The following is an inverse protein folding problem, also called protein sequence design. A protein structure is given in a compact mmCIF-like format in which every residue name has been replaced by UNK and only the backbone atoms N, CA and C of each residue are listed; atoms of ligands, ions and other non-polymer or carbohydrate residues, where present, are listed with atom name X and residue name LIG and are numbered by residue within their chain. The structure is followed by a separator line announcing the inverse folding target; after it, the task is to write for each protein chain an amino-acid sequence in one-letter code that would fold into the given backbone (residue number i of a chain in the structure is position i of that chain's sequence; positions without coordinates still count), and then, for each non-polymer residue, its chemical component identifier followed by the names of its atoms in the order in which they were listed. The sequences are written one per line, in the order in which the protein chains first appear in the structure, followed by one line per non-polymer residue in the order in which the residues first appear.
data_IF_414190274865
#
_entry.id   IF_414190274865
#
_cell.length_a   1.000
_cell.length_b   1.000
_cell.length_c   1.000
_cell.angle_alpha   90.00
_cell.angle_beta   90.00
_cell.angle_gamma   90.00
#
_symmetry.space_group_name_H-M   'P 1'
#
loop_
_entity.id
_entity.type
_entity.pdbx_description
1 polymer ?
2 non-polymer ?
3 non-polymer ?
4 non-polymer ?
5 water ?
#
# COMPACT_ATOMS: atom_id res chain seq x y z
CA UNK A 31 -15.84 -7.70 -29.30
C UNK A 31 -14.61 -7.29 -28.48
N UNK A 32 -14.81 -7.12 -27.17
CA UNK A 32 -13.76 -6.67 -26.27
C UNK A 32 -12.65 -7.73 -26.21
N UNK A 33 -13.04 -8.99 -26.33
CA UNK A 33 -12.09 -10.08 -26.28
C UNK A 33 -11.15 -9.94 -27.47
N UNK A 34 -11.73 -9.64 -28.64
CA UNK A 34 -10.99 -9.43 -29.87
C UNK A 34 -9.91 -8.37 -29.69
N UNK A 35 -10.31 -7.24 -29.10
CA UNK A 35 -9.42 -6.10 -28.91
C UNK A 35 -8.30 -6.44 -27.93
N UNK A 36 -8.63 -7.19 -26.86
CA UNK A 36 -7.64 -7.62 -25.87
C UNK A 36 -6.65 -8.59 -26.55
N UNK A 37 -7.14 -9.52 -27.36
CA UNK A 37 -6.25 -10.41 -28.08
C UNK A 37 -5.30 -9.62 -28.98
N UNK A 38 -5.86 -8.67 -29.74
CA UNK A 38 -5.10 -7.95 -30.75
C UNK A 38 -4.09 -6.99 -30.12
N UNK A 39 -4.44 -6.39 -28.98
CA UNK A 39 -3.51 -5.51 -28.27
C UNK A 39 -2.45 -6.32 -27.53
N UNK A 40 -2.76 -7.55 -27.12
CA UNK A 40 -1.80 -8.40 -26.40
C UNK A 40 -1.65 -8.06 -24.91
N UNK A 41 -2.67 -7.43 -24.30
CA UNK A 41 -2.59 -7.02 -22.89
C UNK A 41 -4.01 -6.86 -22.34
N UNK A 42 -4.25 -7.30 -21.09
CA UNK A 42 -5.44 -6.93 -20.34
C UNK A 42 -5.09 -5.70 -19.50
N UNK A 43 -5.72 -4.57 -19.81
CA UNK A 43 -5.53 -3.36 -19.03
C UNK A 43 -6.58 -3.24 -17.94
N UNK A 44 -6.11 -2.98 -16.71
CA UNK A 44 -6.94 -3.06 -15.53
C UNK A 44 -6.77 -1.77 -14.72
N UNK A 45 -7.85 -0.98 -14.63
CA UNK A 45 -7.86 0.24 -13.85
C UNK A 45 -8.05 -0.07 -12.36
N UNK A 46 -7.23 0.57 -11.51
CA UNK A 46 -7.37 0.43 -10.07
C UNK A 46 -6.79 1.69 -9.39
N UNK A 47 -7.23 1.95 -8.14
CA UNK A 47 -6.79 3.16 -7.45
C UNK A 47 -5.59 2.86 -6.56
N UNK A 48 -5.34 1.58 -6.26
CA UNK A 48 -4.18 1.20 -5.48
C UNK A 48 -4.09 1.88 -4.10
N UNK A 49 -5.23 2.27 -3.52
CA UNK A 49 -5.22 2.79 -2.16
C UNK A 49 -6.32 2.13 -1.34
N UNK A 50 -6.54 0.82 -1.51
CA UNK A 50 -7.57 0.13 -0.74
C UNK A 50 -7.10 -1.29 -0.44
N UNK A 51 -6.23 -1.37 0.58
CA UNK A 51 -5.89 -2.65 1.20
C UNK A 51 -7.15 -3.27 1.82
N UNK A 52 -7.38 -4.59 1.66
CA UNK A 52 -6.43 -5.52 1.07
C UNK A 52 -6.66 -5.89 -0.40
N UNK A 53 -7.45 -5.08 -1.11
CA UNK A 53 -7.84 -5.35 -2.48
C UNK A 53 -6.74 -4.94 -3.45
N UNK A 54 -6.18 -3.76 -3.21
CA UNK A 54 -5.36 -3.09 -4.21
C UNK A 54 -4.55 -1.99 -3.53
N UNK A 55 -3.23 -2.15 -3.57
CA UNK A 55 -2.32 -1.21 -2.91
C UNK A 55 -1.06 -1.01 -3.73
N UNK A 56 -0.64 0.24 -3.86
CA UNK A 56 0.55 0.58 -4.63
C UNK A 56 1.75 0.57 -3.72
N UNK A 57 2.70 -0.35 -3.96
CA UNK A 57 4.01 -0.34 -3.31
C UNK A 57 5.07 -0.01 -4.36
N UNK A 58 5.46 1.27 -4.43
CA UNK A 58 6.37 1.73 -5.47
C UNK A 58 5.69 1.85 -6.83
N UNK A 59 6.26 1.17 -7.83
CA UNK A 59 5.61 1.03 -9.13
C UNK A 59 4.87 -0.31 -9.17
N UNK A 60 4.88 -1.03 -8.05
CA UNK A 60 4.19 -2.31 -7.93
C UNK A 60 2.77 -2.13 -7.37
N UNK A 61 1.87 -3.02 -7.82
CA UNK A 61 0.56 -3.18 -7.18
C UNK A 61 0.44 -4.59 -6.60
N UNK A 62 -0.15 -4.69 -5.42
CA UNK A 62 -0.35 -5.96 -4.76
C UNK A 62 -1.73 -5.94 -4.11
N UNK A 63 -2.28 -7.14 -3.87
CA UNK A 63 -3.59 -7.27 -3.26
C UNK A 63 -4.45 -8.32 -3.96
N UNK A 64 -5.59 -8.61 -3.32
CA UNK A 64 -6.50 -9.65 -3.79
C UNK A 64 -6.97 -9.34 -5.20
N UNK A 65 -7.25 -8.08 -5.50
CA UNK A 65 -7.82 -7.76 -6.80
C UNK A 65 -6.74 -7.80 -7.88
N UNK A 66 -5.49 -7.51 -7.48
CA UNK A 66 -4.35 -7.62 -8.37
C UNK A 66 -4.16 -9.09 -8.75
N UNK A 67 -4.22 -9.98 -7.78
CA UNK A 67 -4.12 -11.40 -8.10
C UNK A 67 -5.21 -11.85 -9.06
N UNK A 68 -6.47 -11.50 -8.75
CA UNK A 68 -7.58 -11.78 -9.63
C UNK A 68 -7.30 -11.29 -11.06
N UNK A 69 -6.90 -10.01 -11.20
CA UNK A 69 -6.60 -9.47 -12.54
C UNK A 69 -5.54 -10.31 -13.29
N UNK A 70 -4.46 -10.69 -12.60
CA UNK A 70 -3.37 -11.42 -13.21
C UNK A 70 -3.82 -12.83 -13.62
N UNK A 71 -4.66 -13.44 -12.79
CA UNK A 71 -5.28 -14.75 -13.08
C UNK A 71 -6.22 -14.64 -14.29
N UNK A 72 -7.03 -13.58 -14.37
CA UNK A 72 -7.91 -13.46 -15.53
C UNK A 72 -7.09 -13.23 -16.82
N UNK A 73 -6.01 -12.44 -16.72
CA UNK A 73 -5.12 -12.19 -17.84
C UNK A 73 -4.52 -13.50 -18.36
N UNK A 74 -3.94 -14.27 -17.44
CA UNK A 74 -3.35 -15.56 -17.77
C UNK A 74 -4.38 -16.45 -18.45
N UNK A 75 -5.61 -16.46 -17.90
CA UNK A 75 -6.70 -17.25 -18.45
C UNK A 75 -6.99 -16.82 -19.90
N UNK A 76 -6.84 -15.51 -20.19
CA UNK A 76 -7.12 -14.94 -21.50
C UNK A 76 -5.90 -14.99 -22.42
N UNK A 77 -4.72 -15.34 -21.90
CA UNK A 77 -3.55 -15.61 -22.71
C UNK A 77 -2.64 -14.41 -22.89
N UNK A 78 -2.82 -13.39 -22.03
CA UNK A 78 -2.13 -12.12 -22.18
C UNK A 78 -1.53 -11.71 -20.84
N UNK A 79 -0.45 -10.90 -20.84
CA UNK A 79 0.03 -10.24 -19.63
C UNK A 79 -1.01 -9.22 -19.18
N UNK A 80 -0.95 -8.88 -17.89
CA UNK A 80 -1.82 -7.87 -17.33
C UNK A 80 -1.02 -6.58 -17.30
N UNK A 81 -1.73 -5.47 -17.44
CA UNK A 81 -1.15 -4.18 -17.16
C UNK A 81 -2.07 -3.44 -16.21
N UNK A 82 -1.54 -3.07 -15.04
CA UNK A 82 -2.31 -2.30 -14.07
C UNK A 82 -2.17 -0.82 -14.41
N UNK A 83 -3.31 -0.14 -14.58
CA UNK A 83 -3.34 1.26 -14.96
C UNK A 83 -3.89 2.02 -13.77
N UNK A 84 -3.07 2.87 -13.10
CA UNK A 84 -3.56 3.65 -11.97
C UNK A 84 -4.59 4.70 -12.38
N UNK A 85 -5.57 4.89 -11.51
CA UNK A 85 -6.66 5.83 -11.69
C UNK A 85 -7.01 6.36 -10.31
N UNK A 86 -8.05 7.19 -10.22
CA UNK A 86 -8.50 7.72 -8.94
C UNK A 86 -10.03 7.81 -8.97
N UNK A 87 -10.65 7.74 -7.79
CA UNK A 87 -12.11 7.73 -7.66
C UNK A 87 -12.74 8.82 -8.53
N UNK A 88 -12.16 10.05 -8.62
CA UNK A 88 -12.80 11.14 -9.35
C UNK A 88 -12.77 10.92 -10.88
N UNK A 89 -11.73 10.25 -11.38
CA UNK A 89 -11.51 10.08 -12.81
C UNK A 89 -11.79 8.64 -13.23
N UNK A 90 -12.24 7.80 -12.30
CA UNK A 90 -12.41 6.36 -12.51
C UNK A 90 -13.32 6.15 -13.72
N UNK A 91 -14.53 6.68 -13.65
CA UNK A 91 -15.51 6.43 -14.69
C UNK A 91 -15.11 7.16 -15.97
N UNK A 92 -14.47 8.32 -15.84
CA UNK A 92 -14.04 9.05 -17.01
C UNK A 92 -12.90 8.31 -17.70
N UNK A 93 -11.96 7.80 -16.91
CA UNK A 93 -10.81 7.12 -17.44
C UNK A 93 -11.34 5.89 -18.18
N UNK A 94 -12.32 5.23 -17.56
CA UNK A 94 -12.97 4.07 -18.16
C UNK A 94 -13.58 4.47 -19.51
N UNK A 95 -14.31 5.59 -19.55
CA UNK A 95 -14.92 6.04 -20.79
C UNK A 95 -13.89 6.38 -21.85
N UNK A 96 -12.77 6.98 -21.42
CA UNK A 96 -11.71 7.39 -22.32
C UNK A 96 -10.93 6.20 -22.88
N UNK A 97 -11.26 4.98 -22.42
CA UNK A 97 -10.64 3.74 -22.91
C UNK A 97 -9.24 3.53 -22.35
N UNK A 98 -8.94 4.10 -21.18
CA UNK A 98 -7.64 3.98 -20.55
C UNK A 98 -7.41 2.56 -20.01
N UNK A 99 -8.48 1.80 -19.82
CA UNK A 99 -8.39 0.40 -19.39
C UNK A 99 -9.66 -0.36 -19.79
N UNK A 100 -9.54 -1.70 -19.75
CA UNK A 100 -10.58 -2.62 -20.20
C UNK A 100 -11.59 -2.89 -19.08
N UNK A 101 -11.07 -3.13 -17.86
CA UNK A 101 -11.86 -3.47 -16.69
C UNK A 101 -11.30 -2.67 -15.52
N UNK A 102 -12.07 -2.58 -14.43
CA UNK A 102 -11.67 -1.86 -13.24
C UNK A 102 -12.00 -2.70 -12.00
N UNK A 103 -11.08 -2.66 -11.03
CA UNK A 103 -11.34 -3.29 -9.75
C UNK A 103 -10.53 -2.58 -8.69
N UNK A 104 -10.53 -3.13 -7.46
CA UNK A 104 -9.93 -2.46 -6.32
C UNK A 104 -10.93 -2.25 -5.19
N UNK A 105 -11.66 -3.30 -4.82
CA UNK A 105 -12.72 -3.21 -3.83
C UNK A 105 -13.89 -2.37 -4.34
N UNK A 106 -14.22 -2.52 -5.63
CA UNK A 106 -15.28 -1.71 -6.24
C UNK A 106 -16.66 -2.28 -5.86
N UNK A 107 -17.47 -1.46 -5.20
CA UNK A 107 -18.86 -1.83 -4.92
C UNK A 107 -19.75 -1.58 -6.14
N UNK A 108 -20.75 -2.44 -6.31
CA UNK A 108 -21.80 -2.22 -7.31
C UNK A 108 -22.66 -1.06 -6.82
N UNK A 109 -22.70 0.04 -7.59
CA UNK A 109 -23.57 1.19 -7.35
C UNK A 109 -24.37 1.45 -8.63
N UNK A 110 -25.51 2.15 -8.57
CA UNK A 110 -26.31 2.42 -9.77
C UNK A 110 -25.60 3.32 -10.79
N UNK A 111 -24.82 4.28 -10.31
CA UNK A 111 -24.10 5.17 -11.22
C UNK A 111 -23.11 4.34 -12.05
N UNK A 112 -22.35 3.48 -11.38
CA UNK A 112 -21.38 2.64 -12.08
C UNK A 112 -22.07 1.66 -13.04
N UNK A 113 -23.26 1.18 -12.68
CA UNK A 113 -24.04 0.31 -13.54
C UNK A 113 -24.46 1.02 -14.84
N UNK A 114 -24.66 2.33 -14.79
CA UNK A 114 -25.15 3.07 -15.95
C UNK A 114 -24.09 3.17 -17.04
N UNK A 115 -22.82 2.88 -16.72
CA UNK A 115 -21.74 3.15 -17.65
C UNK A 115 -20.95 1.90 -17.97
N UNK A 116 -21.41 0.74 -17.48
CA UNK A 116 -20.84 -0.53 -17.87
C UNK A 116 -21.62 -1.69 -17.25
N UNK A 117 -21.05 -2.89 -17.33
CA UNK A 117 -21.62 -4.06 -16.70
C UNK A 117 -20.71 -4.42 -15.54
N UNK A 118 -21.26 -5.12 -14.57
CA UNK A 118 -20.43 -5.73 -13.54
C UNK A 118 -20.38 -7.25 -13.74
N UNK A 119 -19.26 -7.86 -13.36
CA UNK A 119 -19.20 -9.30 -13.17
C UNK A 119 -20.22 -9.68 -12.08
N UNK A 120 -20.48 -10.98 -11.95
CA UNK A 120 -20.99 -11.54 -10.70
C UNK A 120 -20.10 -11.06 -9.55
N UNK A 121 -20.71 -10.94 -8.36
CA UNK A 121 -20.04 -10.47 -7.16
C UNK A 121 -19.13 -11.57 -6.64
N UNK A 122 -17.89 -11.26 -6.23
CA UNK A 122 -17.00 -12.26 -5.66
C UNK A 122 -16.85 -12.10 -4.15
N UNK A 123 -17.47 -11.05 -3.57
CA UNK A 123 -17.44 -10.84 -2.14
C UNK A 123 -18.68 -10.03 -1.76
N UNK A 124 -19.46 -10.54 -0.80
CA UNK A 124 -20.54 -9.80 -0.18
C UNK A 124 -20.05 -9.37 1.21
N UNK A 125 -19.99 -8.07 1.48
CA UNK A 125 -19.35 -7.59 2.70
C UNK A 125 -20.31 -6.65 3.46
N UNK A 126 -20.19 -6.59 4.79
CA UNK A 126 -21.05 -5.78 5.63
C UNK A 126 -20.61 -4.31 5.64
N UNK A 127 -21.56 -3.43 5.94
CA UNK A 127 -21.32 -2.06 6.36
C UNK A 127 -21.36 -1.98 7.89
N UNK A 128 -20.22 -1.64 8.50
CA UNK A 128 -20.08 -1.71 9.97
C UNK A 128 -19.13 -0.63 10.47
N UNK A 129 -19.20 -0.24 11.76
CA UNK A 129 -18.30 0.79 12.26
C UNK A 129 -16.90 0.26 12.60
N UNK A 130 -15.91 1.16 12.48
CA UNK A 130 -14.62 1.05 13.14
C UNK A 130 -14.41 2.34 13.96
N UNK A 131 -14.00 2.17 15.22
CA UNK A 131 -13.87 3.23 16.23
C UNK A 131 -12.63 2.98 17.09
N UNK A 132 -12.13 4.05 17.76
CA UNK A 132 -11.16 3.82 18.84
C UNK A 132 -11.80 2.77 19.74
N UNK A 133 -11.01 1.76 20.13
CA UNK A 133 -11.50 0.64 20.91
C UNK A 133 -12.26 1.09 22.16
N UNK A 134 -11.78 2.15 22.85
CA UNK A 134 -12.45 2.61 24.06
C UNK A 134 -13.82 3.21 23.78
N UNK A 135 -14.19 3.39 22.50
CA UNK A 135 -15.47 3.95 22.10
C UNK A 135 -16.39 2.90 21.50
N UNK A 136 -16.02 1.63 21.65
CA UNK A 136 -16.68 0.56 20.95
C UNK A 136 -18.16 0.48 21.33
N UNK A 137 -18.46 0.59 22.64
CA UNK A 137 -19.83 0.44 23.13
C UNK A 137 -20.67 1.67 22.80
N UNK A 138 -20.03 2.81 22.50
CA UNK A 138 -20.74 4.03 22.18
C UNK A 138 -21.30 4.02 20.74
N UNK A 139 -20.84 3.11 19.86
CA UNK A 139 -21.27 3.11 18.46
C UNK A 139 -21.62 1.71 17.97
N UNK A 140 -22.39 0.96 18.76
CA UNK A 140 -22.80 -0.38 18.36
C UNK A 140 -24.18 -0.37 17.71
N UNK A 141 -24.91 0.76 17.81
CA UNK A 141 -26.25 0.86 17.25
C UNK A 141 -26.31 2.07 16.32
N UNK A 142 -27.21 2.05 15.34
CA UNK A 142 -27.41 3.20 14.48
C UNK A 142 -28.05 4.37 15.24
N UNK A 143 -28.77 4.08 16.32
CA UNK A 143 -29.33 5.09 17.21
C UNK A 143 -28.21 5.96 17.82
N UNK A 144 -27.18 5.31 18.38
CA UNK A 144 -26.05 6.04 18.93
C UNK A 144 -25.34 6.89 17.88
N UNK A 145 -25.26 6.37 16.64
CA UNK A 145 -24.40 6.94 15.62
C UNK A 145 -25.04 8.18 14.99
N UNK A 146 -26.37 8.08 14.78
CA UNK A 146 -27.16 9.08 14.09
C UNK A 146 -27.57 10.16 15.09
N UNK A 147 -26.57 10.86 15.66
CA UNK A 147 -26.78 11.93 16.63
C UNK A 147 -26.05 13.20 16.19
N UNK A 148 -26.55 14.41 16.55
CA UNK A 148 -25.89 15.67 16.17
C UNK A 148 -24.43 15.81 16.61
N UNK A 149 -24.05 15.16 17.72
CA UNK A 149 -22.68 15.23 18.22
C UNK A 149 -21.60 14.47 17.43
N UNK A 150 -21.95 13.62 16.45
CA UNK A 150 -21.07 12.54 16.02
C UNK A 150 -20.30 12.94 14.76
N UNK A 151 -18.96 12.74 14.79
CA UNK A 151 -18.08 13.09 13.70
C UNK A 151 -17.80 11.81 12.90
N UNK A 152 -18.52 11.67 11.79
CA UNK A 152 -18.48 10.46 10.97
C UNK A 152 -17.70 10.83 9.73
N UNK A 153 -16.62 10.08 9.47
CA UNK A 153 -15.79 10.29 8.29
C UNK A 153 -16.07 9.14 7.33
N UNK A 154 -15.99 9.43 6.03
CA UNK A 154 -16.22 8.42 5.02
C UNK A 154 -15.41 8.81 3.77
N UNK A 155 -15.15 7.83 2.90
CA UNK A 155 -14.63 8.05 1.56
C UNK A 155 -15.75 8.42 0.58
N UNK A 156 -15.47 9.15 -0.53
CA UNK A 156 -16.52 9.68 -1.41
C UNK A 156 -17.00 8.77 -2.53
N UNK A 157 -18.29 8.89 -2.90
CA UNK A 157 -18.81 8.44 -4.18
C UNK A 157 -19.25 6.98 -4.25
N UNK A 158 -19.32 6.29 -3.09
CA UNK A 158 -19.57 4.86 -3.05
C UNK A 158 -20.68 4.51 -2.07
N UNK A 159 -20.81 3.24 -1.73
CA UNK A 159 -21.83 2.81 -0.78
C UNK A 159 -21.62 3.43 0.62
N UNK A 160 -20.38 3.75 1.03
CA UNK A 160 -20.18 4.23 2.41
C UNK A 160 -20.86 5.60 2.54
N UNK A 161 -20.61 6.47 1.57
CA UNK A 161 -21.19 7.81 1.61
C UNK A 161 -22.72 7.75 1.46
N UNK A 162 -23.22 6.91 0.54
CA UNK A 162 -24.65 6.72 0.40
C UNK A 162 -25.23 6.25 1.75
N UNK A 163 -24.54 5.31 2.40
CA UNK A 163 -25.02 4.78 3.67
C UNK A 163 -25.07 5.89 4.72
N UNK A 164 -23.99 6.64 4.84
CA UNK A 164 -23.88 7.67 5.85
C UNK A 164 -24.97 8.75 5.64
N UNK A 165 -25.17 9.24 4.42
CA UNK A 165 -26.13 10.31 4.15
C UNK A 165 -27.56 9.85 4.42
N UNK A 166 -27.82 8.58 4.14
CA UNK A 166 -29.14 7.97 4.24
C UNK A 166 -29.46 7.58 5.68
N UNK A 167 -28.53 6.90 6.36
CA UNK A 167 -28.82 6.22 7.59
C UNK A 167 -28.27 6.96 8.81
N UNK A 168 -27.41 7.98 8.64
CA UNK A 168 -26.94 8.75 9.80
C UNK A 168 -26.96 10.24 9.48
N UNK A 169 -28.07 10.79 8.93
CA UNK A 169 -28.12 12.17 8.45
C UNK A 169 -27.95 13.26 9.52
N UNK A 170 -28.24 12.91 10.79
CA UNK A 170 -28.08 13.82 11.92
C UNK A 170 -26.64 13.92 12.40
N UNK A 171 -25.70 13.15 11.83
CA UNK A 171 -24.30 13.22 12.20
C UNK A 171 -23.56 14.23 11.32
N UNK A 172 -22.44 14.78 11.82
CA UNK A 172 -21.55 15.59 11.02
C UNK A 172 -20.71 14.67 10.15
N UNK A 173 -20.83 14.85 8.84
CA UNK A 173 -20.24 13.98 7.86
C UNK A 173 -19.13 14.73 7.11
N UNK A 174 -17.91 14.19 7.15
CA UNK A 174 -16.84 14.64 6.28
C UNK A 174 -16.41 13.51 5.35
N UNK A 175 -15.85 13.91 4.20
CA UNK A 175 -15.61 12.99 3.09
C UNK A 175 -14.17 13.21 2.60
N UNK A 176 -13.36 12.14 2.60
CA UNK A 176 -11.95 12.26 2.22
C UNK A 176 -11.56 11.23 1.17
N UNK A 177 -10.76 11.67 0.16
CA UNK A 177 -10.33 10.77 -0.91
C UNK A 177 -9.16 9.87 -0.53
N UNK A 178 -8.52 10.14 0.61
CA UNK A 178 -7.32 9.42 0.99
C UNK A 178 -7.61 8.53 2.19
N UNK A 179 -7.36 7.22 2.01
CA UNK A 179 -7.52 6.21 3.04
C UNK A 179 -6.76 6.64 4.31
N UNK A 180 -5.44 6.78 4.20
CA UNK A 180 -4.57 7.06 5.34
C UNK A 180 -5.19 8.16 6.23
N UNK A 181 -5.78 9.18 5.60
CA UNK A 181 -6.22 10.37 6.31
C UNK A 181 -7.38 10.04 7.24
N UNK A 182 -8.31 9.20 6.76
CA UNK A 182 -9.48 8.81 7.53
C UNK A 182 -9.05 8.06 8.79
N UNK A 183 -8.21 7.02 8.63
CA UNK A 183 -7.85 6.23 9.78
C UNK A 183 -6.97 7.03 10.75
N UNK A 184 -6.11 7.92 10.22
CA UNK A 184 -5.29 8.80 11.07
C UNK A 184 -6.20 9.71 11.88
N UNK A 185 -7.16 10.34 11.19
CA UNK A 185 -8.18 11.14 11.85
C UNK A 185 -8.85 10.39 13.00
N UNK A 186 -9.18 9.09 12.85
CA UNK A 186 -9.91 8.39 13.90
C UNK A 186 -8.98 8.06 15.06
N UNK A 187 -7.76 7.56 14.77
CA UNK A 187 -6.81 7.27 15.85
C UNK A 187 -6.57 8.56 16.65
N UNK A 188 -6.33 9.68 15.93
CA UNK A 188 -5.85 10.91 16.55
C UNK A 188 -6.96 11.79 17.13
N UNK A 189 -8.23 11.39 16.96
CA UNK A 189 -9.36 12.00 17.65
C UNK A 189 -10.01 13.15 16.89
N UNK A 190 -9.62 13.33 15.61
CA UNK A 190 -10.14 14.37 14.72
C UNK A 190 -11.51 13.98 14.16
N UNK A 191 -11.77 12.67 14.09
CA UNK A 191 -13.08 12.13 13.78
C UNK A 191 -13.44 11.12 14.86
N UNK A 192 -14.68 10.62 14.88
CA UNK A 192 -15.15 9.65 15.87
C UNK A 192 -15.27 8.20 15.34
N UNK A 193 -15.69 7.99 14.10
CA UNK A 193 -15.81 6.64 13.55
C UNK A 193 -15.93 6.76 12.05
N UNK A 194 -15.73 5.61 11.37
CA UNK A 194 -16.09 5.44 9.98
C UNK A 194 -17.02 4.23 9.90
N UNK A 195 -18.04 4.25 9.03
CA UNK A 195 -18.81 3.07 8.66
C UNK A 195 -18.28 2.65 7.28
N UNK A 196 -17.75 1.42 7.18
CA UNK A 196 -17.09 0.96 5.96
C UNK A 196 -17.32 -0.54 5.76
N UNK A 197 -16.72 -1.12 4.70
CA UNK A 197 -16.76 -2.56 4.51
C UNK A 197 -16.16 -3.29 5.73
N UNK A 198 -16.82 -4.38 6.15
CA UNK A 198 -16.37 -5.17 7.29
C UNK A 198 -14.90 -5.61 7.14
N UNK A 199 -14.50 -6.06 5.94
CA UNK A 199 -13.15 -6.50 5.70
C UNK A 199 -12.13 -5.37 5.90
N UNK A 200 -12.47 -4.10 5.60
CA UNK A 200 -11.57 -3.02 5.94
C UNK A 200 -11.46 -2.89 7.47
N UNK A 201 -12.58 -2.98 8.19
CA UNK A 201 -12.57 -2.83 9.67
C UNK A 201 -11.68 -3.93 10.28
N UNK A 202 -11.75 -5.13 9.72
CA UNK A 202 -10.96 -6.24 10.22
C UNK A 202 -9.48 -5.93 10.06
N UNK A 203 -9.07 -5.52 8.84
CA UNK A 203 -7.68 -5.22 8.55
C UNK A 203 -7.19 -4.04 9.38
N UNK A 204 -7.96 -2.95 9.43
CA UNK A 204 -7.47 -1.72 10.03
C UNK A 204 -7.38 -1.88 11.56
N UNK A 205 -8.26 -2.71 12.15
CA UNK A 205 -8.15 -3.09 13.56
C UNK A 205 -6.77 -3.72 13.89
N UNK A 206 -6.22 -4.49 12.96
CA UNK A 206 -4.88 -5.03 13.14
C UNK A 206 -3.82 -3.96 12.95
N UNK A 207 -3.91 -3.22 11.83
CA UNK A 207 -2.85 -2.29 11.44
C UNK A 207 -2.75 -1.09 12.39
N UNK A 208 -3.89 -0.69 12.96
CA UNK A 208 -3.97 0.47 13.83
C UNK A 208 -4.49 -0.06 15.16
N UNK A 209 -3.61 -0.46 16.08
CA UNK A 209 -4.04 -1.23 17.25
C UNK A 209 -4.93 -0.48 18.22
N UNK A 210 -4.98 0.85 18.08
CA UNK A 210 -5.92 1.64 18.87
C UNK A 210 -7.36 1.47 18.35
N UNK A 211 -7.58 0.84 17.18
CA UNK A 211 -8.94 0.75 16.62
C UNK A 211 -9.52 -0.66 16.79
N UNK A 212 -10.87 -0.71 16.79
CA UNK A 212 -11.68 -1.91 16.91
C UNK A 212 -12.80 -1.86 15.87
N UNK A 213 -12.96 -2.94 15.11
CA UNK A 213 -14.18 -3.18 14.34
C UNK A 213 -15.33 -3.43 15.31
N UNK A 214 -16.53 -2.91 14.99
CA UNK A 214 -17.72 -3.10 15.82
C UNK A 214 -18.66 -4.09 15.12
N UNK A 215 -18.83 -5.25 15.77
CA UNK A 215 -19.61 -6.41 15.33
C UNK A 215 -19.60 -6.64 13.81
N UNK A 216 -18.42 -6.86 13.18
CA UNK A 216 -18.35 -6.95 11.73
C UNK A 216 -19.10 -8.13 11.09
N UNK A 217 -19.39 -9.19 11.86
CA UNK A 217 -20.09 -10.34 11.30
C UNK A 217 -21.61 -10.11 11.24
N UNK A 218 -22.11 -9.06 11.90
CA UNK A 218 -23.52 -8.74 11.94
C UNK A 218 -23.68 -7.26 11.66
N UNK A 219 -23.59 -6.90 10.37
CA UNK A 219 -23.56 -5.50 9.92
C UNK A 219 -24.92 -4.85 9.77
N UNK A 220 -24.91 -3.54 9.48
CA UNK A 220 -26.12 -2.77 9.25
C UNK A 220 -26.74 -3.04 7.87
N UNK A 221 -25.91 -3.45 6.90
CA UNK A 221 -26.35 -3.69 5.53
C UNK A 221 -25.18 -4.38 4.83
N UNK A 222 -25.34 -4.74 3.55
CA UNK A 222 -24.32 -5.41 2.77
C UNK A 222 -24.01 -4.62 1.51
N UNK A 223 -22.77 -4.80 0.99
CA UNK A 223 -22.40 -4.37 -0.35
C UNK A 223 -21.75 -5.53 -1.11
N UNK A 224 -21.81 -5.46 -2.44
CA UNK A 224 -21.23 -6.48 -3.30
C UNK A 224 -20.00 -5.91 -4.00
N UNK A 225 -18.88 -6.60 -3.90
CA UNK A 225 -17.69 -6.24 -4.66
C UNK A 225 -17.72 -7.00 -5.97
N UNK A 226 -17.42 -6.31 -7.07
CA UNK A 226 -17.41 -6.97 -8.38
C UNK A 226 -16.41 -6.28 -9.31
N UNK A 227 -16.26 -6.81 -10.53
CA UNK A 227 -15.38 -6.21 -11.53
C UNK A 227 -16.22 -5.40 -12.53
N UNK A 228 -15.79 -4.18 -12.79
CA UNK A 228 -16.46 -3.30 -13.73
C UNK A 228 -15.98 -3.70 -15.12
N UNK A 229 -16.94 -3.98 -15.98
CA UNK A 229 -16.65 -4.49 -17.30
C UNK A 229 -17.25 -3.52 -18.32
N UNK A 230 -16.79 -3.58 -19.60
CA UNK A 230 -17.41 -2.83 -20.68
C UNK A 230 -18.79 -3.43 -20.98
N UNK A 231 -19.56 -2.74 -21.81
CA UNK A 231 -20.88 -3.17 -22.21
C UNK A 231 -20.72 -4.19 -23.33
N UNK A 232 -20.36 -5.41 -22.93
CA UNK A 232 -20.08 -6.51 -23.83
C UNK A 232 -20.54 -7.78 -23.15
N UNK A 233 -21.73 -8.28 -23.54
CA UNK A 233 -22.39 -9.38 -22.85
C UNK A 233 -21.58 -10.65 -22.97
N UNK A 234 -20.91 -10.84 -24.11
CA UNK A 234 -20.15 -12.04 -24.35
C UNK A 234 -18.89 -12.04 -23.47
N UNK A 235 -18.29 -10.85 -23.33
CA UNK A 235 -17.12 -10.71 -22.47
C UNK A 235 -17.53 -11.03 -21.04
N UNK A 236 -18.67 -10.49 -20.60
CA UNK A 236 -19.16 -10.72 -19.25
C UNK A 236 -19.36 -12.21 -19.01
N UNK A 237 -19.85 -12.96 -20.02
CA UNK A 237 -20.06 -14.39 -19.89
C UNK A 237 -18.76 -15.16 -19.64
N UNK A 238 -17.69 -14.73 -20.30
CA UNK A 238 -16.38 -15.32 -20.14
C UNK A 238 -15.83 -15.00 -18.74
N UNK A 239 -15.92 -13.72 -18.35
CA UNK A 239 -15.46 -13.33 -17.03
C UNK A 239 -16.23 -14.07 -15.94
N UNK A 240 -17.56 -14.11 -16.04
CA UNK A 240 -18.43 -14.75 -15.06
C UNK A 240 -18.14 -16.25 -14.92
N UNK A 241 -17.85 -16.90 -16.05
CA UNK A 241 -17.51 -18.32 -16.03
C UNK A 241 -16.22 -18.58 -15.29
N UNK A 242 -15.22 -17.74 -15.57
CA UNK A 242 -13.94 -17.81 -14.89
C UNK A 242 -14.14 -17.52 -13.39
N UNK A 243 -14.86 -16.45 -13.05
CA UNK A 243 -14.95 -16.02 -11.66
C UNK A 243 -15.72 -17.06 -10.83
N UNK A 244 -16.80 -17.63 -11.38
CA UNK A 244 -17.62 -18.59 -10.65
C UNK A 244 -16.85 -19.89 -10.38
N UNK A 245 -16.00 -20.31 -11.32
CA UNK A 245 -15.09 -21.43 -11.05
C UNK A 245 -14.17 -21.10 -9.86
N UNK A 246 -13.57 -19.88 -9.84
CA UNK A 246 -12.67 -19.51 -8.75
C UNK A 246 -13.39 -19.40 -7.42
N UNK A 247 -14.68 -19.03 -7.43
CA UNK A 247 -15.46 -18.96 -6.20
C UNK A 247 -15.80 -20.39 -5.75
N UNK A 248 -16.30 -21.20 -6.67
CA UNK A 248 -16.77 -22.53 -6.30
C UNK A 248 -15.64 -23.41 -5.78
N UNK A 249 -14.41 -23.19 -6.26
CA UNK A 249 -13.24 -24.02 -5.94
C UNK A 249 -12.62 -23.66 -4.59
N UNK A 250 -13.03 -22.52 -4.04
CA UNK A 250 -12.52 -21.96 -2.80
C UNK A 250 -11.32 -21.02 -2.99
N UNK A 251 -10.89 -20.79 -4.24
CA UNK A 251 -9.72 -19.99 -4.53
C UNK A 251 -9.95 -18.54 -4.10
N UNK A 252 -11.15 -18.00 -4.34
CA UNK A 252 -11.41 -16.62 -3.92
C UNK A 252 -11.34 -16.50 -2.39
N UNK A 253 -12.00 -17.41 -1.66
CA UNK A 253 -11.96 -17.36 -0.20
C UNK A 253 -10.52 -17.53 0.32
N UNK A 254 -9.77 -18.48 -0.23
CA UNK A 254 -8.37 -18.65 0.10
C UNK A 254 -7.60 -17.35 -0.07
N UNK A 255 -7.81 -16.66 -1.21
CA UNK A 255 -7.11 -15.42 -1.49
C UNK A 255 -7.51 -14.31 -0.52
N UNK A 256 -8.80 -14.22 -0.16
CA UNK A 256 -9.26 -13.17 0.74
C UNK A 256 -8.49 -13.31 2.05
N UNK A 257 -8.43 -14.56 2.52
CA UNK A 257 -7.81 -14.89 3.80
C UNK A 257 -6.31 -14.54 3.77
N UNK A 258 -5.61 -14.94 2.70
CA UNK A 258 -4.18 -14.72 2.56
C UNK A 258 -3.85 -13.23 2.44
N UNK A 259 -4.71 -12.44 1.78
CA UNK A 259 -4.47 -11.02 1.60
C UNK A 259 -4.82 -10.23 2.87
N UNK A 260 -5.83 -10.66 3.61
CA UNK A 260 -6.15 -10.08 4.91
C UNK A 260 -5.01 -10.32 5.92
N UNK A 261 -4.31 -11.47 5.80
CA UNK A 261 -3.22 -11.82 6.73
C UNK A 261 -1.86 -11.39 6.17
N UNK A 262 -1.84 -10.65 5.05
CA UNK A 262 -0.59 -10.18 4.48
C UNK A 262 0.05 -9.09 5.36
N UNK A 263 1.40 -9.02 5.45
CA UNK A 263 2.06 -8.05 6.34
C UNK A 263 2.13 -6.64 5.76
N UNK A 264 0.97 -5.99 5.70
CA UNK A 264 0.80 -4.65 5.14
C UNK A 264 1.57 -3.62 5.97
N UNK A 265 1.79 -3.92 7.26
CA UNK A 265 2.53 -3.02 8.15
C UNK A 265 4.02 -2.89 7.81
N UNK A 266 4.51 -3.65 6.82
CA UNK A 266 5.88 -3.49 6.36
C UNK A 266 6.07 -2.24 5.49
N UNK A 267 4.99 -1.61 5.02
CA UNK A 267 5.14 -0.52 4.06
C UNK A 267 6.06 0.59 4.58
N UNK A 268 5.93 1.08 5.83
CA UNK A 268 6.88 2.11 6.32
C UNK A 268 8.35 1.68 6.31
N UNK A 269 8.60 0.38 6.51
CA UNK A 269 9.95 -0.15 6.53
C UNK A 269 10.50 -0.17 5.10
N UNK A 270 9.68 -0.63 4.15
CA UNK A 270 10.03 -0.56 2.74
C UNK A 270 10.31 0.88 2.34
N UNK A 271 9.45 1.82 2.74
CA UNK A 271 9.60 3.20 2.30
C UNK A 271 10.87 3.81 2.90
N UNK A 272 11.20 3.50 4.16
CA UNK A 272 12.40 4.08 4.79
C UNK A 272 13.68 3.57 4.11
N UNK A 273 13.74 2.25 3.83
CA UNK A 273 14.85 1.66 3.08
C UNK A 273 14.99 2.36 1.73
N UNK A 274 13.88 2.51 1.01
CA UNK A 274 13.92 3.02 -0.36
C UNK A 274 14.36 4.48 -0.36
N UNK A 275 13.78 5.30 0.52
CA UNK A 275 14.11 6.71 0.56
C UNK A 275 15.57 6.92 0.99
N UNK A 276 16.05 6.14 1.98
CA UNK A 276 17.42 6.28 2.46
C UNK A 276 18.37 6.03 1.29
N UNK A 277 18.06 5.01 0.49
CA UNK A 277 18.90 4.59 -0.62
C UNK A 277 18.89 5.63 -1.75
N UNK A 278 17.72 6.19 -2.07
CA UNK A 278 17.59 7.21 -3.12
C UNK A 278 18.38 8.47 -2.75
N UNK A 279 18.49 8.77 -1.47
CA UNK A 279 19.24 9.91 -0.95
C UNK A 279 20.76 9.79 -1.18
N UNK A 280 21.25 8.57 -1.39
CA UNK A 280 22.65 8.32 -1.72
C UNK A 280 23.03 9.01 -3.04
N UNK A 281 22.08 9.25 -3.96
CA UNK A 281 22.32 10.07 -5.16
C UNK A 281 22.81 11.46 -4.77
N UNK A 282 22.20 12.02 -3.73
CA UNK A 282 22.56 13.35 -3.25
C UNK A 282 23.89 13.36 -2.52
N UNK A 283 24.13 12.34 -1.66
CA UNK A 283 25.41 12.13 -1.01
C UNK A 283 26.53 12.09 -2.07
N UNK A 284 26.30 11.35 -3.17
CA UNK A 284 27.30 11.15 -4.21
C UNK A 284 27.62 12.48 -4.91
N UNK A 285 26.59 13.29 -5.17
CA UNK A 285 26.74 14.58 -5.85
C UNK A 285 27.61 15.49 -4.99
N UNK A 286 27.27 15.60 -3.70
CA UNK A 286 28.05 16.42 -2.79
C UNK A 286 29.51 15.93 -2.68
N UNK A 287 29.74 14.63 -2.47
CA UNK A 287 31.11 14.12 -2.41
C UNK A 287 31.91 14.38 -3.70
N UNK A 288 31.29 14.22 -4.87
CA UNK A 288 31.97 14.45 -6.14
C UNK A 288 32.56 15.86 -6.19
N UNK A 289 31.82 16.82 -5.64
CA UNK A 289 32.17 18.23 -5.75
C UNK A 289 33.32 18.61 -4.84
N UNK A 290 33.48 17.92 -3.69
CA UNK A 290 34.55 18.25 -2.76
C UNK A 290 35.62 17.15 -2.73
N UNK A 291 35.54 16.19 -3.65
CA UNK A 291 36.56 15.16 -3.79
C UNK A 291 36.67 14.31 -2.53
N UNK A 292 35.50 13.90 -1.99
CA UNK A 292 35.47 13.08 -0.79
C UNK A 292 35.45 11.60 -1.17
N UNK A 293 36.21 10.74 -0.46
CA UNK A 293 36.07 9.29 -0.61
C UNK A 293 34.64 8.83 -0.30
N UNK A 294 34.19 7.84 -1.07
CA UNK A 294 32.90 7.25 -0.83
C UNK A 294 32.90 6.57 0.55
N UNK A 295 33.91 5.77 0.87
CA UNK A 295 33.88 4.96 2.07
C UNK A 295 34.50 5.76 3.21
N UNK A 296 33.76 5.89 4.31
CA UNK A 296 34.16 6.67 5.48
C UNK A 296 33.78 5.83 6.70
N UNK A 297 34.65 4.88 7.08
CA UNK A 297 34.36 3.89 8.10
C UNK A 297 34.24 4.53 9.49
N UNK A 298 34.58 5.82 9.58
CA UNK A 298 34.42 6.59 10.80
C UNK A 298 32.96 6.99 11.01
N UNK A 299 32.38 7.62 9.98
CA UNK A 299 30.99 8.03 10.00
C UNK A 299 30.09 6.78 10.02
N UNK A 300 30.59 5.65 9.49
CA UNK A 300 29.91 4.36 9.53
C UNK A 300 29.78 3.86 10.97
N UNK A 301 30.85 4.02 11.77
CA UNK A 301 30.84 3.61 13.16
C UNK A 301 29.87 4.47 13.97
N UNK A 302 29.89 5.78 13.76
CA UNK A 302 28.94 6.67 14.41
C UNK A 302 27.51 6.23 14.10
N UNK A 303 27.26 5.88 12.82
CA UNK A 303 25.93 5.51 12.34
C UNK A 303 25.48 4.24 13.03
N UNK A 304 26.30 3.18 13.01
CA UNK A 304 25.88 1.91 13.56
C UNK A 304 25.65 2.07 15.06
N UNK A 305 26.52 2.87 15.71
CA UNK A 305 26.46 3.09 17.15
C UNK A 305 25.15 3.78 17.55
N UNK A 306 24.79 4.89 16.89
CA UNK A 306 23.54 5.58 17.20
C UNK A 306 22.35 4.66 16.91
N UNK A 307 22.40 3.89 15.80
CA UNK A 307 21.32 2.97 15.45
C UNK A 307 21.14 1.89 16.51
N UNK A 308 22.24 1.36 17.06
CA UNK A 308 22.17 0.28 18.04
C UNK A 308 21.61 0.81 19.36
N UNK A 309 21.98 2.04 19.72
CA UNK A 309 21.46 2.75 20.90
C UNK A 309 19.96 2.96 20.83
N UNK A 310 19.48 3.58 19.74
CA UNK A 310 18.07 3.86 19.59
C UNK A 310 17.27 2.57 19.45
N UNK A 311 17.80 1.62 18.67
CA UNK A 311 17.13 0.36 18.43
C UNK A 311 17.02 -0.49 19.70
N UNK A 312 18.06 -0.46 20.54
CA UNK A 312 18.05 -1.15 21.83
C UNK A 312 16.98 -0.57 22.76
N UNK A 313 16.84 0.77 22.82
CA UNK A 313 15.74 1.38 23.57
C UNK A 313 14.35 0.88 23.10
N UNK A 314 14.21 0.47 21.82
CA UNK A 314 12.96 -0.06 21.28
C UNK A 314 12.81 -1.55 21.53
N UNK A 315 13.81 -2.17 22.15
CA UNK A 315 13.78 -3.60 22.41
C UNK A 315 14.17 -4.46 21.21
N UNK A 316 14.89 -3.90 20.23
CA UNK A 316 15.42 -4.67 19.12
C UNK A 316 16.81 -5.23 19.51
N UNK A 317 17.13 -6.49 19.16
CA UNK A 317 18.45 -7.05 19.41
C UNK A 317 19.56 -6.36 18.61
N UNK A 318 20.72 -6.14 19.25
CA UNK A 318 21.80 -5.38 18.64
C UNK A 318 22.27 -6.05 17.35
N UNK A 319 22.13 -7.37 17.27
CA UNK A 319 22.62 -8.13 16.14
C UNK A 319 21.72 -7.93 14.93
N UNK A 320 20.40 -7.79 15.10
CA UNK A 320 19.58 -7.50 13.94
C UNK A 320 19.73 -6.03 13.57
N UNK A 321 20.09 -5.13 14.51
CA UNK A 321 20.34 -3.75 14.11
C UNK A 321 21.63 -3.66 13.28
N UNK A 322 22.70 -4.30 13.75
CA UNK A 322 24.00 -4.20 13.08
C UNK A 322 23.92 -4.79 11.66
N UNK A 323 23.23 -5.93 11.51
CA UNK A 323 23.09 -6.58 10.21
C UNK A 323 22.35 -5.68 9.23
N UNK A 324 21.22 -5.13 9.67
CA UNK A 324 20.38 -4.34 8.79
C UNK A 324 21.16 -3.08 8.37
N UNK A 325 21.78 -2.36 9.32
CA UNK A 325 22.40 -1.09 8.97
C UNK A 325 23.70 -1.24 8.18
N UNK A 326 24.44 -2.33 8.45
CA UNK A 326 25.61 -2.62 7.65
C UNK A 326 25.18 -2.84 6.20
N UNK A 327 24.04 -3.52 5.98
CA UNK A 327 23.52 -3.72 4.64
C UNK A 327 23.09 -2.37 4.00
N UNK A 328 22.49 -1.48 4.79
CA UNK A 328 22.03 -0.20 4.26
C UNK A 328 23.25 0.66 3.86
N UNK A 329 24.28 0.66 4.69
CA UNK A 329 25.50 1.44 4.42
C UNK A 329 26.19 0.92 3.15
N UNK A 330 26.26 -0.41 2.99
CA UNK A 330 26.90 -1.01 1.82
C UNK A 330 26.10 -0.74 0.56
N UNK A 331 24.75 -0.83 0.67
CA UNK A 331 23.88 -0.49 -0.44
C UNK A 331 24.12 0.97 -0.85
N UNK A 332 24.20 1.88 0.12
CA UNK A 332 24.47 3.27 -0.19
C UNK A 332 25.79 3.49 -0.97
N UNK A 333 26.87 2.85 -0.53
CA UNK A 333 28.15 2.98 -1.20
C UNK A 333 28.07 2.41 -2.60
N UNK A 334 27.31 1.32 -2.79
CA UNK A 334 27.14 0.76 -4.11
C UNK A 334 26.50 1.76 -5.06
N UNK A 335 25.47 2.50 -4.58
CA UNK A 335 24.88 3.55 -5.39
C UNK A 335 25.96 4.58 -5.73
N UNK A 336 26.65 5.10 -4.70
CA UNK A 336 27.68 6.12 -4.87
C UNK A 336 28.74 5.67 -5.87
N UNK A 337 29.23 4.43 -5.73
CA UNK A 337 30.28 3.97 -6.63
C UNK A 337 29.80 3.88 -8.08
N UNK A 338 28.52 3.48 -8.30
CA UNK A 338 27.99 3.37 -9.65
C UNK A 338 27.86 4.74 -10.29
N UNK A 339 27.43 5.75 -9.51
CA UNK A 339 27.31 7.11 -10.01
C UNK A 339 28.67 7.74 -10.30
N UNK A 340 29.64 7.53 -9.40
CA UNK A 340 31.01 7.97 -9.62
C UNK A 340 31.57 7.32 -10.89
N UNK A 341 31.28 6.03 -11.10
CA UNK A 341 31.78 5.32 -12.28
C UNK A 341 31.26 5.95 -13.57
N UNK A 342 29.98 6.35 -13.58
CA UNK A 342 29.37 7.02 -14.72
C UNK A 342 29.96 8.42 -14.94
N UNK A 343 30.08 9.21 -13.85
CA UNK A 343 30.64 10.54 -13.91
C UNK A 343 32.12 10.55 -14.31
N UNK A 344 32.88 9.51 -13.93
CA UNK A 344 34.29 9.37 -14.29
C UNK A 344 34.41 9.21 -15.82
N UNK A 345 33.74 8.18 -16.36
CA UNK A 345 33.73 7.92 -17.78
C UNK A 345 33.24 9.13 -18.59
N UNK A 346 32.17 9.80 -18.15
CA UNK A 346 31.61 10.94 -18.87
C UNK A 346 32.48 12.18 -18.68
N UNK A 347 33.43 12.09 -17.74
CA UNK A 347 34.33 13.17 -17.37
C UNK A 347 33.50 14.37 -16.91
N UNK A 348 32.59 14.10 -15.96
CA UNK A 348 31.66 15.12 -15.51
C UNK A 348 32.36 16.16 -14.63
N UNK A 349 31.89 17.40 -14.74
CA UNK A 349 32.37 18.45 -13.85
C UNK A 349 31.54 18.49 -12.57
N UNK A 350 31.52 19.67 -11.92
CA UNK A 350 30.75 19.89 -10.71
C UNK A 350 29.25 19.87 -10.99
N UNK A 351 28.47 19.66 -9.92
CA UNK A 351 27.02 19.78 -9.97
C UNK A 351 26.61 21.02 -9.17
N UNK A 352 25.66 21.79 -9.71
CA UNK A 352 25.08 22.92 -8.98
C UNK A 352 23.82 22.51 -8.23
N UNK A 353 23.31 21.29 -8.49
CA UNK A 353 22.11 20.78 -7.84
C UNK A 353 22.48 19.87 -6.66
N UNK A 354 23.53 20.24 -5.92
CA UNK A 354 24.13 19.36 -4.92
C UNK A 354 23.87 19.91 -3.51
N UNK A 355 22.99 19.28 -2.71
CA UNK A 355 22.69 19.80 -1.38
C UNK A 355 23.82 19.56 -0.38
N UNK A 356 23.75 20.25 0.74
CA UNK A 356 24.82 20.22 1.73
C UNK A 356 24.78 18.89 2.48
N UNK A 357 25.92 18.19 2.50
CA UNK A 357 26.03 16.83 3.04
C UNK A 357 25.86 16.84 4.55
N UNK A 358 26.85 17.38 5.27
CA UNK A 358 26.82 17.41 6.72
C UNK A 358 25.59 18.18 7.23
N UNK A 359 25.08 19.13 6.42
CA UNK A 359 24.15 20.13 6.89
C UNK A 359 22.69 19.71 6.69
N UNK A 360 22.31 19.25 5.47
CA UNK A 360 20.91 18.94 5.18
C UNK A 360 20.68 17.47 4.78
N UNK A 361 21.66 16.76 4.21
CA UNK A 361 21.41 15.37 3.84
C UNK A 361 21.47 14.46 5.06
N UNK A 362 22.46 14.66 5.93
CA UNK A 362 22.70 13.75 7.04
C UNK A 362 21.57 13.83 8.08
N UNK A 363 20.94 14.99 8.29
CA UNK A 363 19.68 15.06 9.04
C UNK A 363 18.54 14.19 8.48
N UNK A 364 18.36 14.26 7.16
CA UNK A 364 17.41 13.39 6.51
C UNK A 364 17.79 11.93 6.75
N UNK A 365 19.06 11.57 6.56
CA UNK A 365 19.48 10.18 6.72
C UNK A 365 19.14 9.72 8.15
N UNK A 366 19.36 10.61 9.12
CA UNK A 366 19.16 10.27 10.52
C UNK A 366 17.67 10.06 10.80
N UNK A 367 16.83 10.89 10.18
CA UNK A 367 15.39 10.78 10.32
C UNK A 367 14.95 9.44 9.75
N UNK A 368 15.49 9.06 8.58
CA UNK A 368 15.07 7.82 7.93
C UNK A 368 15.53 6.59 8.71
N UNK A 369 16.75 6.67 9.28
CA UNK A 369 17.26 5.67 10.21
C UNK A 369 16.28 5.42 11.36
N UNK A 370 15.79 6.52 11.97
CA UNK A 370 14.79 6.40 13.03
C UNK A 370 13.52 5.71 12.51
N UNK A 371 13.01 6.10 11.33
CA UNK A 371 11.82 5.51 10.74
C UNK A 371 12.06 4.00 10.54
N UNK A 372 13.27 3.65 10.06
CA UNK A 372 13.60 2.26 9.77
C UNK A 372 13.62 1.45 11.06
N UNK A 373 14.21 1.98 12.13
CA UNK A 373 14.23 1.27 13.40
C UNK A 373 12.84 1.11 13.99
N UNK A 374 12.06 2.20 14.03
CA UNK A 374 10.71 2.13 14.58
C UNK A 374 9.86 1.13 13.80
N UNK A 375 10.03 1.06 12.46
CA UNK A 375 9.23 0.14 11.66
C UNK A 375 9.67 -1.32 11.85
N UNK A 376 10.97 -1.51 12.04
CA UNK A 376 11.49 -2.82 12.39
C UNK A 376 10.84 -3.30 13.69
N UNK A 377 10.72 -2.39 14.68
CA UNK A 377 10.17 -2.72 15.99
C UNK A 377 8.69 -3.07 15.87
N UNK A 378 7.93 -2.33 15.05
CA UNK A 378 6.50 -2.55 14.90
C UNK A 378 6.21 -3.77 14.03
N UNK A 379 7.24 -4.40 13.46
CA UNK A 379 7.05 -5.55 12.58
C UNK A 379 7.87 -6.74 13.08
N UNK A 380 8.22 -6.77 14.38
CA UNK A 380 9.31 -7.67 14.78
C UNK A 380 8.85 -9.13 14.75
N UNK A 381 7.54 -9.35 14.93
CA UNK A 381 7.03 -10.71 14.95
C UNK A 381 7.06 -11.29 13.54
N UNK A 382 6.56 -10.52 12.54
CA UNK A 382 6.59 -10.93 11.14
C UNK A 382 8.05 -11.16 10.73
N UNK A 383 8.96 -10.23 11.10
CA UNK A 383 10.34 -10.28 10.61
C UNK A 383 11.09 -11.47 11.23
N UNK A 384 10.51 -12.02 12.31
CA UNK A 384 11.10 -13.11 13.05
C UNK A 384 10.54 -14.46 12.64
N UNK A 385 9.67 -14.52 11.62
CA UNK A 385 8.93 -15.72 11.29
C UNK A 385 9.37 -16.28 9.95
N UNK A 386 10.14 -17.39 9.92
CA UNK A 386 10.77 -17.85 8.69
C UNK A 386 9.70 -18.14 7.63
N UNK A 387 8.52 -18.57 8.09
CA UNK A 387 7.39 -19.00 7.28
C UNK A 387 6.79 -17.88 6.42
N UNK A 388 7.12 -16.63 6.76
CA UNK A 388 6.53 -15.44 6.19
C UNK A 388 7.46 -14.83 5.14
N UNK A 389 8.59 -15.48 4.86
CA UNK A 389 9.63 -14.89 4.01
C UNK A 389 9.08 -14.55 2.63
N UNK A 390 8.16 -15.37 2.12
CA UNK A 390 7.65 -15.13 0.79
C UNK A 390 6.81 -13.85 0.76
N UNK A 391 5.97 -13.65 1.80
CA UNK A 391 5.17 -12.45 1.92
C UNK A 391 6.03 -11.21 2.19
N UNK A 392 7.08 -11.39 3.00
CA UNK A 392 8.02 -10.31 3.29
C UNK A 392 8.70 -9.90 1.98
N UNK A 393 9.15 -10.87 1.17
CA UNK A 393 9.68 -10.60 -0.15
C UNK A 393 8.69 -9.78 -0.99
N UNK A 394 7.43 -10.22 -1.08
CA UNK A 394 6.43 -9.52 -1.88
C UNK A 394 6.22 -8.10 -1.37
N UNK A 395 6.26 -7.94 -0.04
CA UNK A 395 5.97 -6.65 0.58
C UNK A 395 7.09 -5.65 0.28
N UNK A 396 8.35 -6.12 0.25
CA UNK A 396 9.48 -5.20 0.35
C UNK A 396 10.27 -5.07 -0.96
N UNK A 397 10.05 -5.96 -1.95
CA UNK A 397 10.99 -6.06 -3.06
C UNK A 397 10.88 -4.90 -4.04
N UNK A 398 9.74 -4.21 -4.04
CA UNK A 398 9.50 -3.14 -5.00
C UNK A 398 10.09 -1.81 -4.52
N UNK A 399 11.39 -1.64 -4.78
CA UNK A 399 12.08 -0.42 -4.44
C UNK A 399 12.27 0.39 -5.72
N UNK A 400 11.94 1.68 -5.65
CA UNK A 400 12.28 2.63 -6.70
C UNK A 400 13.79 2.65 -6.94
N UNK A 401 14.59 2.48 -5.88
CA UNK A 401 16.06 2.51 -5.94
C UNK A 401 16.65 1.43 -6.86
N UNK A 402 15.90 0.34 -7.09
CA UNK A 402 16.29 -0.72 -8.00
C UNK A 402 16.63 -0.15 -9.38
N UNK A 403 15.75 0.67 -9.94
CA UNK A 403 15.99 1.30 -11.23
C UNK A 403 17.36 1.97 -11.23
N UNK A 404 17.74 2.50 -10.06
CA UNK A 404 18.98 3.23 -9.88
C UNK A 404 20.16 2.27 -9.68
N UNK A 405 19.97 1.17 -8.95
CA UNK A 405 21.01 0.16 -8.80
C UNK A 405 20.42 -1.16 -8.32
N UNK A 406 20.23 -2.17 -9.21
CA UNK A 406 19.78 -3.50 -8.81
C UNK A 406 20.65 -4.21 -7.77
N UNK A 407 21.97 -4.04 -7.87
CA UNK A 407 22.86 -4.59 -6.87
C UNK A 407 22.62 -3.92 -5.51
N UNK A 408 22.48 -2.59 -5.49
CA UNK A 408 22.27 -1.88 -4.22
C UNK A 408 20.95 -2.32 -3.56
N UNK A 409 19.89 -2.42 -4.39
CA UNK A 409 18.58 -2.88 -3.93
C UNK A 409 18.67 -4.26 -3.30
N UNK A 410 19.40 -5.20 -3.93
CA UNK A 410 19.56 -6.53 -3.37
C UNK A 410 20.31 -6.51 -2.03
N UNK A 411 21.35 -5.67 -1.92
CA UNK A 411 22.15 -5.55 -0.71
C UNK A 411 21.27 -5.05 0.44
N UNK A 412 20.50 -4.00 0.15
CA UNK A 412 19.64 -3.38 1.16
C UNK A 412 18.61 -4.38 1.73
N UNK A 413 18.12 -5.30 0.89
CA UNK A 413 17.05 -6.23 1.29
C UNK A 413 17.59 -7.55 1.80
N UNK A 414 18.88 -7.85 1.54
CA UNK A 414 19.52 -9.10 1.95
C UNK A 414 19.26 -9.49 3.40
N UNK A 415 19.33 -8.60 4.43
CA UNK A 415 19.06 -9.03 5.80
C UNK A 415 17.64 -9.58 6.04
N UNK A 416 16.69 -9.29 5.14
CA UNK A 416 15.29 -9.55 5.40
C UNK A 416 14.86 -10.85 4.68
#
# INVERSE_FOLDING_TARGET
MQRFIRHSMRQIAVLGLLAGMMASVQAGADHRLDDITARGVLRVGTTGDYKPFSSRAGNDFVGLDIELAADLARTLGVPVQIVPTSWPTLMKDFGDGKFDIALGGVSITPERQKQGLFSVSYLRDGKTPITRCENSARFQTLAQIDQPGVRLVVNPGGTNERFARSQAPNAQLTVYPDNVTIFDQIVTGAADLMITDAIETRLQQRLRPQLCAVHPDTPFDFAEKAILLPRDVAFKAVVDKWLQQRIASGAVQRSVDRWLDFPWGLEPLRLAIDQRLLLAQAVARAKWNVQAPIEDLGREAQVIQAAVKEGAALGLPKVWIETVFRAQIEASKTVQRELFAQWSAQQAGKFDDAPDLAKTIRPELDRLTTQLLRSMASNQTVLNDEARKADVARAMRALEARALSPQAATQALAPFFLEHHHHHH
#
